data_IF_009004419448
#
_entry.id   IF_009004419448
#
_cell.length_a   1.000
_cell.length_b   1.000
_cell.length_c   1.000
_cell.angle_alpha   90.00
_cell.angle_beta   90.00
_cell.angle_gamma   90.00
#
_symmetry.space_group_name_H-M   'P 1'
#
loop_
_entity.id
_entity.type
_entity.pdbx_description
1 polymer ?
#
# COMPACT_ATOMS: atom_id res chain seq x y z
N UNK A 1 -33.78 10.55 9.50
CA UNK A 1 -34.49 10.15 8.18
C UNK A 1 -33.15 9.92 7.10
N UNK A 2 -33.40 9.25 6.34
CA UNK A 2 -31.60 8.56 5.17
C UNK A 2 -32.62 9.04 3.61
N UNK A 3 -31.99 9.19 3.45
CA UNK A 3 -33.01 9.62 1.86
C UNK A 3 -31.71 9.16 0.59
N UNK A 4 -32.32 8.62 -0.72
CA UNK A 4 -31.51 8.05 -1.47
C UNK A 4 -30.04 8.64 -2.26
N UNK A 5 -28.83 8.31 -1.64
CA UNK A 5 -27.18 9.32 -2.20
C UNK A 5 -27.28 9.56 -0.91
N UNK A 6 -27.65 9.53 0.59
CA UNK A 6 -27.02 9.40 1.68
C UNK A 6 -25.54 8.13 1.72
N UNK A 7 -25.03 8.56 2.50
CA UNK A 7 -23.72 7.48 2.96
C UNK A 7 -23.87 7.10 3.80
N UNK A 8 -24.11 5.35 4.15
CA UNK A 8 -23.98 4.80 4.95
C UNK A 8 -22.50 4.26 5.51
N UNK A 9 -22.21 4.02 6.49
CA UNK A 9 -20.90 3.05 7.15
C UNK A 9 -21.21 2.81 8.33
N UNK A 10 -20.72 1.85 8.94
CA UNK A 10 -20.64 0.57 10.01
C UNK A 10 -20.02 1.91 11.02
N UNK A 11 -20.32 2.22 12.11
CA UNK A 11 -19.67 3.04 13.32
C UNK A 11 -18.89 1.98 14.08
N UNK A 12 -17.43 2.09 13.65
CA UNK A 12 -16.51 1.21 14.28
C UNK A 12 -14.84 1.93 15.41
N UNK A 13 -15.41 1.12 16.60
CA UNK A 13 -14.28 1.74 17.93
C UNK A 13 -13.10 1.41 17.61
N UNK A 14 -11.59 1.17 17.93
CA UNK A 14 -10.75 0.82 17.90
C UNK A 14 -10.89 -0.09 18.95
N UNK A 15 -10.36 -1.49 18.42
CA UNK A 15 -9.79 -2.97 19.33
C UNK A 15 -9.39 -3.21 19.23
N UNK A 16 -8.71 -3.71 20.80
CA UNK A 16 -7.20 -4.32 21.15
C UNK A 16 -7.54 -6.12 20.83
N UNK A 17 -7.27 -6.68 20.39
CA UNK A 17 -7.18 -8.28 20.26
C UNK A 17 -6.38 -8.97 20.38
N UNK A 18 -5.65 -9.15 21.43
CA UNK A 18 -4.46 -9.79 21.49
C UNK A 18 -3.29 -9.00 20.94
N UNK A 19 -2.57 -9.77 19.89
CA UNK A 19 -1.61 -8.77 18.97
C UNK A 19 -2.05 -8.10 18.03
N UNK A 20 -3.47 -8.18 17.52
CA UNK A 20 -4.06 -7.56 16.55
C UNK A 20 -5.05 -6.33 17.33
N UNK A 21 -4.91 -5.34 16.08
CA UNK A 21 -6.11 -4.28 16.26
C UNK A 21 -7.13 -4.41 15.19
N UNK A 22 -8.45 -3.87 15.55
CA UNK A 22 -9.71 -4.01 14.86
C UNK A 22 -9.68 -2.24 14.74
N UNK A 23 -10.44 -1.92 13.49
CA UNK A 23 -10.40 -0.96 13.49
C UNK A 23 -11.49 -0.35 12.28
N UNK A 24 -12.07 0.41 12.07
CA UNK A 24 -12.88 1.16 10.82
C UNK A 24 -12.19 1.73 9.95
N UNK A 25 -11.50 1.52 9.14
CA UNK A 25 -11.11 2.34 7.74
C UNK A 25 -9.23 2.04 8.47
N UNK A 26 -8.83 0.99 8.97
CA UNK A 26 -7.30 0.34 8.35
C UNK A 26 -7.18 0.87 7.22
N UNK A 27 -7.58 0.61 6.06
CA UNK A 27 -7.61 0.41 4.81
C UNK A 27 -8.13 1.99 4.25
N UNK A 28 -7.34 2.96 4.11
CA UNK A 28 -6.11 2.63 4.28
C UNK A 28 -5.65 3.80 5.30
N UNK A 29 -6.50 3.87 6.57
CA UNK A 29 -5.59 5.22 7.20
C UNK A 29 -4.67 4.49 7.83
N UNK A 30 -4.01 3.57 7.56
CA UNK A 30 -3.01 2.71 8.43
C UNK A 30 -1.83 2.92 7.61
N UNK A 31 -1.85 2.87 6.08
CA UNK A 31 -1.09 3.37 5.03
C UNK A 31 -0.64 5.03 4.80
N UNK A 32 -1.62 5.83 5.33
CA UNK A 32 -1.40 7.26 5.48
C UNK A 32 -0.58 7.76 6.26
N UNK A 33 -0.53 6.82 7.94
CA UNK A 33 -0.13 7.06 9.10
C UNK A 33 1.66 6.39 9.03
N UNK A 34 1.14 5.52 8.30
CA UNK A 34 3.11 5.16 7.61
C UNK A 34 3.67 6.10 6.76
N UNK A 35 3.16 6.46 6.01
CA UNK A 35 3.40 7.83 5.18
C UNK A 35 3.91 9.05 5.66
N UNK A 36 3.42 9.36 6.67
CA UNK A 36 3.73 10.89 7.57
C UNK A 36 4.69 10.45 8.36
N UNK A 37 4.67 8.83 9.23
CA UNK A 37 6.22 8.96 9.99
C UNK A 37 7.18 8.83 9.22
N UNK A 38 6.81 8.08 8.00
CA UNK A 38 8.40 7.67 7.41
C UNK A 38 8.70 9.07 6.52
N UNK A 39 8.01 10.22 6.53
CA UNK A 39 8.43 11.67 5.81
C UNK A 39 8.97 12.11 7.18
N UNK A 40 8.41 12.02 8.46
CA UNK A 40 8.87 12.35 9.86
C UNK A 40 10.25 12.32 9.80
N UNK A 41 10.55 10.96 10.02
CA UNK A 41 11.60 10.39 10.00
C UNK A 41 13.00 10.60 9.65
N UNK A 42 12.42 11.34 7.79
CA UNK A 42 13.34 11.37 6.96
C UNK A 42 14.14 13.19 7.21
N UNK A 43 12.91 13.89 7.66
CA UNK A 43 13.04 15.35 8.33
C UNK A 43 13.84 15.36 9.37
N UNK A 44 13.45 14.56 10.42
CA UNK A 44 14.13 14.78 11.91
C UNK A 44 15.35 14.03 11.58
N UNK A 45 15.89 13.01 10.63
CA UNK A 45 17.13 12.67 10.17
C UNK A 45 18.32 13.87 10.16
N UNK A 46 17.70 15.35 9.64
CA UNK A 46 18.76 16.03 9.00
C UNK A 46 19.18 15.69 7.87
N UNK A 47 18.57 14.49 7.39
CA UNK A 47 19.59 13.90 5.43
C UNK A 47 18.90 15.06 4.67
N UNK A 48 18.93 15.72 3.65
CA UNK A 48 18.45 15.80 2.42
C UNK A 48 18.56 14.49 1.16
N UNK A 49 17.95 14.33 1.15
CA UNK A 49 17.70 13.06 -0.24
C UNK A 49 18.25 14.07 -1.67
N UNK A 50 19.40 13.07 -2.35
CA UNK A 50 19.47 13.70 -3.84
C UNK A 50 18.41 13.67 -4.71
N UNK A 51 17.09 13.82 -4.51
CA UNK A 51 15.97 13.38 -5.44
C UNK A 51 14.74 14.01 -4.50
N UNK A 52 13.79 14.24 -5.70
CA UNK A 52 12.95 15.26 -5.04
C UNK A 52 12.01 13.90 -4.59
N UNK A 53 11.45 14.20 -3.51
CA UNK A 53 10.56 13.24 -2.68
C UNK A 53 8.98 14.15 -2.78
N UNK A 54 8.18 13.24 -3.00
CA UNK A 54 6.66 13.58 -2.76
C UNK A 54 5.81 12.30 -1.87
N UNK A 55 5.25 13.03 -1.37
CA UNK A 55 4.26 12.31 -0.53
C UNK A 55 3.09 12.61 -0.88
N UNK A 56 2.22 11.61 -1.04
CA UNK A 56 0.74 12.06 -2.00
C UNK A 56 -0.45 10.57 -1.56
N UNK A 57 -1.06 11.92 -0.82
CA UNK A 57 -2.56 11.09 0.10
C UNK A 57 -3.72 11.32 -0.85
N UNK A 58 -3.56 10.34 -2.11
CA UNK A 58 -4.13 9.85 -3.48
C UNK A 58 -5.78 9.60 -2.73
N UNK A 59 -6.73 10.23 -3.57
CA UNK A 59 -8.25 10.18 -3.67
C UNK A 59 -8.52 9.25 -4.37
N UNK A 60 -10.03 8.65 -3.98
CA UNK A 60 -10.56 7.57 -4.88
C UNK A 60 -9.77 6.43 -5.58
N UNK A 61 -9.00 6.27 -4.66
CA UNK A 61 -7.90 4.44 -4.39
C UNK A 61 -9.31 3.39 -4.72
N UNK A 62 -10.03 3.46 -4.06
CA UNK A 62 -11.42 2.30 -3.73
C UNK A 62 -12.42 2.50 -4.79
N UNK A 63 -12.32 3.20 -6.26
CA UNK A 63 -13.30 3.25 -7.26
C UNK A 63 -12.06 3.76 -8.07
N UNK A 64 -11.01 3.09 -8.31
CA UNK A 64 -10.18 2.69 -9.01
C UNK A 64 -9.24 4.14 -9.76
N UNK A 65 -8.69 3.84 -8.21
CA UNK A 65 -6.91 4.24 -8.38
C UNK A 65 -7.61 5.88 -9.05
N UNK A 66 -8.20 6.52 -8.71
CA UNK A 66 -8.20 7.71 -9.80
C UNK A 66 -7.44 8.87 -8.83
N UNK A 67 -7.09 8.96 -8.05
CA UNK A 67 -6.38 9.82 -7.22
C UNK A 67 -4.25 9.96 -7.90
N UNK A 68 -4.30 8.64 -7.56
CA UNK A 68 -2.67 8.09 -7.80
C UNK A 68 -2.58 8.54 -9.43
N UNK A 69 -4.03 8.04 -10.27
CA UNK A 69 -3.47 8.38 -12.15
C UNK A 69 -3.36 9.87 -11.95
N UNK A 70 -4.15 10.61 -11.44
CA UNK A 70 -3.83 11.94 -11.49
C UNK A 70 -2.73 12.76 -11.28
N UNK A 71 -2.32 11.86 -10.04
CA UNK A 71 -0.61 12.25 -9.67
C UNK A 71 0.81 11.98 -10.23
N UNK A 72 0.42 10.83 -10.62
CA UNK A 72 1.29 10.34 -11.86
C UNK A 72 1.34 11.09 -12.64
N UNK A 73 0.28 11.59 -13.58
CA UNK A 73 0.45 12.35 -14.70
C UNK A 73 1.52 13.77 -14.28
N UNK A 74 1.10 14.38 -13.33
CA UNK A 74 1.23 15.68 -12.94
C UNK A 74 3.02 15.07 -12.54
N UNK A 75 2.90 14.85 -11.76
CA UNK A 75 4.63 14.25 -10.86
C UNK A 75 5.59 13.71 -12.12
N UNK A 76 5.12 12.58 -12.45
CA UNK A 76 5.91 11.61 -13.67
C UNK A 76 7.07 11.34 -12.70
N UNK A 77 6.93 10.30 -11.55
CA UNK A 77 7.93 9.77 -11.12
C UNK A 77 8.58 8.66 -11.71
N UNK A 78 9.94 8.83 -11.51
CA UNK A 78 10.89 8.15 -12.11
C UNK A 78 10.72 6.50 -11.23
N UNK A 79 10.91 6.55 -10.05
CA UNK A 79 10.39 5.35 -9.30
C UNK A 79 9.01 5.99 -8.28
N UNK A 80 8.46 4.80 -7.95
CA UNK A 80 7.26 5.04 -6.89
C UNK A 80 6.62 4.03 -5.89
N UNK A 81 6.32 4.17 -5.20
CA UNK A 81 5.82 3.15 -4.18
C UNK A 81 4.15 3.27 -3.73
N UNK A 82 3.44 1.98 -3.24
CA UNK A 82 2.18 2.40 -2.53
C UNK A 82 2.56 2.09 -1.43
N UNK A 83 2.00 2.56 -0.17
CA UNK A 83 1.73 1.89 0.86
C UNK A 83 0.25 1.70 1.01
N UNK A 84 0.24 -0.03 1.25
CA UNK A 84 -1.39 0.01 1.20
C UNK A 84 -1.90 -1.39 2.11
N UNK A 85 -2.76 -1.68 2.33
CA UNK A 85 -3.28 -3.08 3.22
C UNK A 85 -3.51 -4.13 2.17
N UNK A 86 -3.39 -5.47 2.94
CA UNK A 86 -3.86 -6.11 2.15
C UNK A 86 -4.42 -7.71 2.68
N UNK A 87 -4.84 -8.42 2.55
CA UNK A 87 -5.71 -9.72 2.42
C UNK A 87 -5.32 -10.93 2.87
N UNK A 88 -5.36 -11.44 4.16
CA UNK A 88 -4.30 -12.85 4.85
C UNK A 88 -5.19 -13.73 4.28
N UNK A 89 -6.33 -13.85 4.30
CA UNK A 89 -7.40 -14.49 4.01
C UNK A 89 -7.30 -15.57 5.20
N UNK A 90 -7.43 -15.12 6.13
CA UNK A 90 -7.31 -16.11 7.30
C UNK A 90 -8.81 -16.12 8.48
N UNK A 91 -10.03 -15.73 7.78
CA UNK A 91 -11.24 -15.49 8.42
C UNK A 91 -11.21 -17.08 8.18
N UNK A 92 -11.97 -17.76 8.94
CA UNK A 92 -13.28 -19.19 9.22
C UNK A 92 -13.64 -19.06 7.59
N UNK A 93 -13.82 -20.07 7.18
CA UNK A 93 -14.14 -20.65 5.67
C UNK A 93 -13.31 -20.32 4.71
N UNK A 94 -12.25 -19.41 4.61
CA UNK A 94 -11.35 -19.34 3.69
C UNK A 94 -10.13 -20.88 3.32
N UNK A 95 -10.28 -21.05 2.49
CA UNK A 95 -8.89 -22.23 2.20
C UNK A 95 -7.38 -22.11 2.07
N UNK A 96 -6.78 -22.66 2.43
CA UNK A 96 -5.42 -22.83 2.13
C UNK A 96 -4.72 -22.31 1.11
N UNK A 97 -5.42 -22.67 0.01
CA UNK A 97 -4.58 -21.94 -1.61
C UNK A 97 -5.44 -20.47 -1.95
N UNK A 98 -6.16 -19.59 -0.83
CA UNK A 98 -6.44 -18.31 -0.98
C UNK A 98 -5.64 -17.81 -0.15
N UNK A 99 -4.69 -18.07 0.73
CA UNK A 99 -3.94 -17.20 1.33
C UNK A 99 -2.53 -16.89 0.66
N UNK A 100 -2.87 -15.53 0.44
CA UNK A 100 -1.57 -14.60 0.38
C UNK A 100 -0.52 -14.03 0.83
N UNK A 101 -0.65 -13.94 2.26
CA UNK A 101 -0.54 -12.75 3.45
C UNK A 101 -0.40 -14.04 4.73
N UNK A 102 0.57 -13.87 5.49
CA UNK A 102 0.21 -14.28 6.86
C UNK A 102 0.37 -13.10 8.30
N UNK A 103 -0.71 -12.61 8.51
CA UNK A 103 -0.32 -12.00 9.98
C UNK A 103 0.66 -11.95 10.99
N UNK A 104 1.76 -11.30 11.56
CA UNK A 104 2.83 -11.28 12.19
C UNK A 104 4.08 -11.57 11.61
N UNK A 105 3.92 -11.86 10.25
CA UNK A 105 5.48 -12.57 9.33
C UNK A 105 6.02 -11.69 8.67
N UNK A 106 5.56 -10.05 8.68
CA UNK A 106 6.22 -9.15 8.24
C UNK A 106 5.78 -8.14 7.44
N UNK A 107 6.33 -7.26 7.21
CA UNK A 107 5.31 -6.22 5.60
C UNK A 107 5.64 -7.21 3.94
N UNK A 108 4.43 -7.41 4.17
CA UNK A 108 3.95 -7.93 2.11
C UNK A 108 5.04 -7.02 1.19
N UNK A 109 5.77 -7.61 0.49
CA UNK A 109 6.48 -6.83 -0.82
C UNK A 109 5.76 -7.51 -2.25
N UNK A 110 4.90 -6.52 -2.77
CA UNK A 110 3.87 -6.68 -3.51
C UNK A 110 4.58 -7.43 -4.46
N UNK A 111 4.41 -8.65 -5.23
CA UNK A 111 4.87 -9.21 -6.41
C UNK A 111 3.81 -8.99 -7.32
N UNK A 112 2.79 -9.10 -7.05
CA UNK A 112 1.46 -8.84 -8.37
C UNK A 112 0.18 -9.25 -7.49
N UNK A 113 -0.51 -8.00 -7.98
CA UNK A 113 -2.24 -7.73 -8.11
C UNK A 113 -3.12 -7.69 -9.01
N UNK A 114 -4.20 -7.50 -9.40
CA UNK A 114 -4.95 -7.51 -10.15
C UNK A 114 -4.96 -5.72 -11.20
N UNK A 115 -3.95 -5.29 -10.59
CA UNK A 115 -3.50 -3.75 -11.43
C UNK A 115 -1.92 -3.84 -12.11
N UNK A 116 -1.09 -4.81 -11.09
CA UNK A 116 0.43 -4.33 -10.95
C UNK A 116 0.93 -5.76 -11.30
N UNK A 117 1.63 -5.39 -12.02
CA UNK A 117 3.04 -6.42 -11.94
C UNK A 117 3.94 -5.80 -11.55
N UNK A 118 4.86 -5.85 -10.39
CA UNK A 118 5.61 -5.40 -9.94
C UNK A 118 6.96 -5.42 -10.81
N UNK A 119 7.68 -4.01 -11.28
CA UNK A 119 9.18 -4.48 -11.58
C UNK A 119 10.02 -5.11 -11.23
N UNK A 120 10.78 -6.32 -11.62
CA UNK A 120 11.54 -7.15 -10.53
C UNK A 120 12.69 -6.90 -10.30
N UNK A 121 13.10 -5.35 -10.51
CA UNK A 121 14.16 -4.54 -9.62
C UNK A 121 13.38 -3.77 -8.96
N UNK A 122 12.64 -3.44 -8.41
CA UNK A 122 12.05 -2.51 -7.43
C UNK A 122 11.61 -3.96 -6.31
N UNK A 123 11.00 -5.41 -6.90
CA UNK A 123 11.14 -6.70 -5.72
C UNK A 123 12.68 -6.59 -5.40
N UNK A 124 13.22 -6.78 -6.04
CA UNK A 124 14.90 -7.05 -5.45
C UNK A 124 15.13 -5.95 -4.68
N UNK A 125 14.70 -5.12 -5.04
CA UNK A 125 15.53 -3.51 -4.02
C UNK A 125 14.70 -3.48 -2.42
N UNK A 126 13.49 -3.48 -2.44
CA UNK A 126 12.74 -3.97 -1.38
C UNK A 126 13.00 -5.12 -0.53
N UNK A 127 13.12 -6.38 -0.95
CA UNK A 127 13.73 -7.16 -0.26
C UNK A 127 14.81 -7.12 0.56
N UNK A 128 15.69 -6.63 -0.39
CA UNK A 128 16.93 -6.21 -0.12
C UNK A 128 17.20 -5.54 1.20
N UNK A 129 16.34 -4.26 1.45
CA UNK A 129 16.18 -3.35 2.10
C UNK A 129 15.51 -3.90 3.53
N UNK A 130 14.81 -4.99 3.56
CA UNK A 130 14.42 -5.98 4.27
C UNK A 130 15.34 -6.71 4.99
N UNK A 131 16.38 -7.36 4.22
CA UNK A 131 17.50 -7.97 4.41
C UNK A 131 18.46 -7.62 5.20
N UNK A 132 18.85 -6.18 4.84
CA UNK A 132 19.91 -5.27 5.51
C UNK A 132 19.38 -4.73 6.47
N UNK A 133 17.98 -4.05 6.55
CA UNK A 133 17.65 -3.63 8.03
C UNK A 133 17.13 -4.48 8.65
N UNK A 134 17.25 -6.28 8.71
CA UNK A 134 16.38 -7.12 9.29
C UNK A 134 14.96 -7.15 9.61
N UNK A 135 14.33 -6.58 8.58
CA UNK A 135 12.92 -6.84 8.59
C UNK A 135 12.76 -7.27 8.04
N UNK A 136 11.44 -8.10 8.46
CA UNK A 136 10.75 -9.77 8.31
C UNK A 136 9.75 -8.98 7.22
N UNK A 137 9.73 -10.13 6.28
CA UNK A 137 8.78 -9.43 5.30
C UNK A 137 8.55 -11.08 4.73
N UNK A 138 7.71 -10.69 3.63
CA UNK A 138 6.66 -12.11 2.46
C UNK A 138 6.51 -11.47 1.40
N UNK A 139 6.55 -12.11 0.41
CA UNK A 139 6.45 -11.72 -0.62
C UNK A 139 4.97 -11.88 -1.13
N UNK A 140 4.16 -11.03 -1.37
CA UNK A 140 2.95 -10.88 -2.26
C UNK A 140 2.43 -11.23 -2.95
N UNK A 141 1.47 -12.19 -3.40
CA UNK A 141 0.77 -12.69 -5.08
C UNK A 141 -1.00 -12.61 -4.54
N UNK A 142 -1.52 -11.38 -4.81
CA UNK A 142 -2.93 -11.10 -4.64
C UNK A 142 -3.57 -11.14 -5.90
N UNK A 143 -4.64 -12.20 -6.51
CA UNK A 143 -5.32 -12.45 -7.99
C UNK A 143 -5.95 -11.37 -8.16
N UNK A 144 -6.36 -10.90 -6.94
CA UNK A 144 -7.56 -9.61 -6.93
C UNK A 144 -7.48 -8.19 -6.60
N UNK A 145 -8.18 -7.30 -6.91
CA UNK A 145 -7.73 -5.97 -6.01
C UNK A 145 -6.81 -5.10 -6.66
N UNK A 146 -6.37 -3.79 -6.49
CA UNK A 146 -5.94 -3.39 -6.69
C UNK A 146 -5.04 -2.32 -5.85
N UNK A 147 -4.09 -2.02 -6.15
CA UNK A 147 -3.18 -0.50 -5.66
C UNK A 147 -2.69 0.66 -6.56
N UNK A 148 -2.72 1.36 -5.71
CA UNK A 148 -1.89 3.17 -6.50
C UNK A 148 -1.10 2.82 -7.22
N UNK A 149 0.27 1.77 -7.21
CA UNK A 149 1.11 1.35 -7.70
C UNK A 149 1.02 0.67 -9.26
N UNK A 150 -0.43 0.43 -9.44
CA UNK A 150 -1.19 0.23 -10.69
C UNK A 150 -0.98 1.21 -11.69
N UNK A 151 -1.73 2.31 -11.10
CA UNK A 151 -1.82 3.48 -11.56
C UNK A 151 -0.67 4.27 -11.71
N UNK A 152 0.34 4.70 -11.06
CA UNK A 152 1.98 5.24 -11.12
C UNK A 152 2.30 4.17 -12.13
N UNK A 153 2.30 3.03 -12.41
CA UNK A 153 3.24 2.34 -13.89
C UNK A 153 2.32 2.31 -14.81
N UNK A 154 1.02 2.60 -15.05
CA UNK A 154 0.54 2.54 -16.19
C UNK A 154 0.22 3.99 -16.83
N UNK A 155 0.03 5.07 -16.00
CA UNK A 155 -0.27 6.26 -16.31
C UNK A 155 0.86 7.37 -16.47
N UNK A 156 1.89 6.44 -15.96
CA UNK A 156 3.38 7.97 -16.01
C UNK A 156 3.99 7.84 -17.18
N UNK A 157 4.20 9.15 -17.68
CA UNK A 157 4.38 9.28 -19.07
C UNK A 157 6.14 8.86 -19.01
N UNK A 158 6.07 7.93 -19.92
CA UNK A 158 7.58 7.17 -19.44
C UNK A 158 7.96 5.72 -19.13
N UNK A 159 6.89 5.34 -18.26
CA UNK A 159 6.62 4.53 -17.60
C UNK A 159 7.54 5.29 -15.64
N UNK A 160 7.01 4.59 -14.90
CA UNK A 160 7.65 4.71 -13.60
C UNK A 160 8.00 3.20 -13.04
N UNK A 161 8.77 3.01 -12.07
CA UNK A 161 9.43 1.48 -11.89
C UNK A 161 8.88 1.77 -10.37
N UNK A 162 7.65 1.31 -10.54
CA UNK A 162 6.61 1.27 -9.34
C UNK A 162 6.66 0.11 -8.67
N UNK A 163 6.07 -0.30 -6.86
CA UNK A 163 5.81 -1.02 -6.48
C UNK A 163 5.07 -0.90 -5.51
N UNK A 164 4.95 -1.92 -4.71
CA UNK A 164 3.91 -1.51 -3.14
C UNK A 164 4.36 -2.57 -2.00
N UNK A 165 4.27 -1.95 -0.88
CA UNK A 165 4.27 -3.13 0.44
C UNK A 165 2.66 -2.70 1.38
N UNK A 166 2.69 -3.92 1.90
CA UNK A 166 1.11 -3.85 2.32
C UNK A 166 1.68 -4.35 4.42
#
# INVERSE_FOLDING_TARGET
YVSIGDSITRIGDLVEMGDCLNVKSIDNRGGCYLLIEAVRAIVESGQKPDYDLYAVFSVQEEVGLRGAQAATIDIQPDFSFALDVTIAFDTPGSGAHDKCTVLGKGTAVKVYDGTLITDNRMVKFMTALCEEGSIPYQLELLAAGGTDAGAMQKFCPGGSIAGAVS
#
